data_IF_587297246837
#
_entry.id   IF_587297246837
#
_cell.length_a   1.000
_cell.length_b   1.000
_cell.length_c   1.000
_cell.angle_alpha   90.00
_cell.angle_beta   90.00
_cell.angle_gamma   90.00
#
_symmetry.space_group_name_H-M   'P 1'
#
loop_
_entity.id
_entity.type
_entity.pdbx_description
1 polymer ?
#
# COMPACT_ATOMS: atom_id res chain seq x y z
N UNK A 1 73.25 24.76 5.60
CA UNK A 1 74.18 24.17 4.31
C UNK A 1 73.33 22.87 3.29
N UNK A 2 73.19 23.38 2.14
CA UNK A 2 72.58 22.14 0.84
C UNK A 2 70.98 22.47 1.08
N UNK A 3 70.39 23.70 0.09
CA UNK A 3 69.53 23.75 -0.80
C UNK A 3 69.37 22.58 -1.69
N UNK A 4 67.85 21.88 -1.85
CA UNK A 4 67.74 21.34 -2.94
C UNK A 4 66.29 21.72 -3.35
N UNK A 5 65.99 22.11 -4.62
CA UNK A 5 64.95 22.88 -5.05
C UNK A 5 63.91 21.53 -5.69
N UNK A 6 63.03 21.62 -5.85
CA UNK A 6 61.84 20.40 -5.93
C UNK A 6 61.05 21.21 -7.16
N UNK A 7 60.77 20.80 -8.17
CA UNK A 7 60.04 21.67 -9.55
C UNK A 7 58.67 21.34 -9.17
N UNK A 8 57.71 22.53 -9.49
CA UNK A 8 56.42 22.21 -9.62
C UNK A 8 56.09 21.66 -11.35
N UNK A 9 55.35 21.00 -10.41
CA UNK A 9 54.38 20.00 -12.14
C UNK A 9 53.31 20.48 -11.68
N UNK A 10 52.73 21.27 -12.55
CA UNK A 10 51.15 21.90 -12.95
C UNK A 10 50.23 20.83 -13.68
N UNK A 11 49.58 19.64 -12.66
CA UNK A 11 48.68 18.89 -13.68
C UNK A 11 47.13 19.31 -13.78
N UNK A 12 47.36 20.31 -14.75
CA UNK A 12 45.80 20.88 -15.06
C UNK A 12 44.35 19.41 -15.53
N UNK A 13 44.12 18.93 -14.58
CA UNK A 13 42.79 18.33 -14.61
C UNK A 13 41.54 18.50 -15.12
N UNK A 14 41.05 18.53 -16.31
CA UNK A 14 39.85 19.27 -16.76
C UNK A 14 38.95 18.16 -16.21
N UNK A 15 38.34 19.21 -15.58
CA UNK A 15 37.17 18.82 -14.75
C UNK A 15 35.94 19.14 -15.56
N UNK A 16 35.40 17.91 -16.33
CA UNK A 16 34.47 18.20 -17.16
C UNK A 16 32.96 18.01 -16.11
N UNK A 17 32.24 18.99 -16.16
CA UNK A 17 31.22 19.03 -15.36
C UNK A 17 30.03 18.73 -16.43
N UNK A 18 29.39 17.18 -16.31
CA UNK A 18 28.27 16.81 -16.93
C UNK A 18 26.95 17.39 -16.21
N UNK A 19 26.58 18.53 -16.26
CA UNK A 19 24.93 18.92 -15.81
C UNK A 19 24.36 17.77 -16.63
N UNK A 20 23.39 17.18 -16.16
CA UNK A 20 22.38 16.13 -16.49
C UNK A 20 21.27 16.52 -15.29
N UNK A 21 21.12 17.66 -15.75
CA UNK A 21 19.78 18.55 -15.59
C UNK A 21 18.68 17.47 -16.25
N UNK A 22 17.97 16.09 -15.43
CA UNK A 22 17.05 15.04 -16.00
C UNK A 22 16.00 16.02 -15.43
N UNK A 23 15.21 16.97 -15.86
CA UNK A 23 14.02 16.97 -15.25
C UNK A 23 13.11 15.65 -15.83
N UNK A 24 13.11 14.83 -14.98
CA UNK A 24 12.13 13.63 -14.74
C UNK A 24 10.58 14.51 -14.40
N UNK A 25 10.15 14.77 -15.38
CA UNK A 25 8.56 15.33 -15.14
C UNK A 25 8.16 14.09 -14.34
N UNK A 26 7.70 13.62 -13.70
CA UNK A 26 6.59 12.91 -13.11
C UNK A 26 5.43 12.35 -13.60
N UNK A 27 5.53 11.49 -14.34
CA UNK A 27 4.33 11.00 -15.09
C UNK A 27 3.71 11.05 -13.73
N UNK A 28 2.36 11.61 -13.43
CA UNK A 28 1.39 11.56 -12.02
C UNK A 28 0.37 10.01 -12.65
N UNK A 29 0.68 9.03 -13.38
CA UNK A 29 -0.01 7.97 -13.15
C UNK A 29 0.10 7.35 -11.69
N UNK A 30 -0.95 6.41 -11.35
CA UNK A 30 -0.60 5.88 -10.56
C UNK A 30 -0.12 4.76 -9.95
N UNK A 31 1.28 4.48 -9.57
CA UNK A 31 2.25 3.87 -9.51
C UNK A 31 1.75 2.16 -10.03
N UNK A 32 2.58 1.80 -10.28
CA UNK A 32 1.79 0.12 -10.87
C UNK A 32 1.64 -0.20 -9.79
N UNK A 33 0.69 -1.16 -9.63
CA UNK A 33 0.36 -1.73 -8.39
C UNK A 33 1.83 -3.16 -8.22
N UNK A 34 2.50 -2.86 -7.51
CA UNK A 34 3.32 -4.10 -7.48
C UNK A 34 2.69 -5.46 -7.42
N UNK A 35 3.60 -6.60 -8.22
CA UNK A 35 3.19 -7.75 -7.68
C UNK A 35 3.80 -7.95 -6.30
N UNK A 36 2.97 -8.88 -5.94
CA UNK A 36 3.20 -9.60 -4.52
C UNK A 36 4.32 -10.12 -4.63
N UNK A 37 4.87 -9.42 -3.59
CA UNK A 37 6.59 -10.41 -2.75
C UNK A 37 5.76 -11.55 -2.23
N UNK A 38 6.18 -12.71 -2.17
CA UNK A 38 5.93 -13.94 -1.62
C UNK A 38 7.32 -15.10 -1.54
N UNK A 39 7.37 -15.73 -0.40
CA UNK A 39 7.95 -16.08 0.32
C UNK A 39 7.83 -17.96 -0.29
N UNK A 40 8.59 -18.17 -0.78
CA UNK A 40 8.85 -19.81 -2.16
C UNK A 40 8.33 -20.94 -1.34
N UNK A 41 7.83 -21.06 0.20
CA UNK A 41 7.26 -22.36 1.10
C UNK A 41 5.75 -21.75 1.60
N UNK A 42 5.61 -20.71 0.53
CA UNK A 42 4.10 -19.74 1.69
C UNK A 42 3.15 -20.09 0.47
N UNK A 43 2.08 -20.73 0.60
CA UNK A 43 0.57 -20.80 -0.24
C UNK A 43 -0.94 -20.34 0.45
N UNK A 44 -1.53 -19.33 0.03
CA UNK A 44 -2.46 -18.33 0.59
C UNK A 44 -3.28 -19.46 1.29
N UNK A 45 -3.77 -20.58 0.71
CA UNK A 45 -4.05 -21.65 1.07
C UNK A 45 -4.05 -22.39 2.06
N UNK A 46 -2.86 -21.98 3.27
CA UNK A 46 -2.27 -22.03 4.24
C UNK A 46 -3.03 -20.89 5.72
N UNK A 47 -3.81 -19.92 5.06
CA UNK A 47 -4.15 -18.88 5.52
C UNK A 47 -5.74 -19.78 5.98
N UNK A 48 -6.11 -20.43 6.89
CA UNK A 48 -7.05 -20.76 7.28
C UNK A 48 -7.35 -19.79 8.78
N UNK A 49 -6.92 -19.48 9.38
CA UNK A 49 -7.60 -18.92 10.72
C UNK A 49 -5.97 -17.40 10.79
N UNK A 50 -6.28 -16.62 11.29
CA UNK A 50 -5.86 -14.83 11.31
C UNK A 50 -6.13 -14.37 12.31
N UNK A 51 -4.87 -13.72 13.02
CA UNK A 51 -5.19 -12.55 13.58
C UNK A 51 -5.13 -11.57 12.62
N UNK A 52 -6.00 -10.08 12.61
CA UNK A 52 -6.09 -9.21 11.88
C UNK A 52 -5.50 -7.60 12.42
N UNK A 53 -4.41 -7.06 12.27
CA UNK A 53 -4.50 -5.81 13.16
C UNK A 53 -4.48 -4.98 11.81
N UNK A 54 -5.22 -3.99 12.17
CA UNK A 54 -5.22 -2.88 11.31
C UNK A 54 -4.92 -0.92 11.65
N UNK A 55 -3.83 -0.34 10.87
CA UNK A 55 -3.99 0.61 11.11
C UNK A 55 -4.17 1.49 9.82
N UNK A 56 -5.31 2.75 10.12
CA UNK A 56 -5.95 3.42 9.12
C UNK A 56 -5.48 4.72 9.49
N UNK A 57 -4.80 5.21 8.31
CA UNK A 57 -4.30 6.76 8.54
C UNK A 57 -5.18 7.36 7.31
N UNK A 58 -5.99 8.86 8.04
CA UNK A 58 -6.62 9.90 7.15
C UNK A 58 -5.51 11.07 6.78
N UNK A 59 -5.40 11.14 5.79
CA UNK A 59 -4.57 12.86 5.40
C UNK A 59 -5.90 13.76 5.58
N UNK A 60 -4.96 14.86 6.62
CA UNK A 60 -5.44 15.64 7.31
C UNK A 60 -6.25 17.00 5.86
N UNK A 61 -5.71 16.46 4.61
CA UNK A 61 -6.15 17.06 3.09
C UNK A 61 -7.00 16.42 2.38
N UNK A 62 -7.20 15.02 2.77
CA UNK A 62 -8.45 14.32 2.09
C UNK A 62 -9.44 14.96 2.26
N UNK A 63 -10.46 15.44 1.30
CA UNK A 63 -11.50 15.54 1.36
C UNK A 63 -12.65 14.60 2.08
N UNK A 64 -12.56 13.97 2.76
CA UNK A 64 -13.03 13.09 3.39
C UNK A 64 -13.72 13.82 4.99
N UNK A 65 -14.50 13.61 5.19
CA UNK A 65 -15.62 14.28 5.87
C UNK A 65 -15.33 14.37 7.38
N UNK A 66 -15.01 14.78 8.52
CA UNK A 66 -15.06 14.86 9.88
C UNK A 66 -15.50 13.37 10.56
N UNK A 67 -17.26 13.08 10.54
CA UNK A 67 -17.66 11.76 10.47
C UNK A 67 -17.41 11.04 10.06
N UNK A 68 -17.27 11.09 8.70
CA UNK A 68 -16.62 9.75 7.45
C UNK A 68 -14.78 9.32 8.24
N UNK A 69 -14.46 10.53 8.31
CA UNK A 69 -12.70 10.13 9.04
C UNK A 69 -12.90 9.32 10.73
N UNK A 70 -13.90 9.36 11.15
CA UNK A 70 -13.90 8.73 12.72
C UNK A 70 -14.63 7.44 12.23
N UNK A 71 -15.72 7.25 11.33
CA UNK A 71 -15.95 5.44 11.25
C UNK A 71 -15.38 4.88 10.47
N UNK A 72 -14.10 5.46 9.59
CA UNK A 72 -13.33 4.57 8.46
C UNK A 72 -12.70 3.05 8.89
N UNK A 73 -12.23 3.22 10.37
CA UNK A 73 -11.46 2.69 11.04
C UNK A 73 -12.52 1.28 10.92
N UNK A 74 -13.74 1.75 11.93
CA UNK A 74 -14.80 0.46 11.97
C UNK A 74 -15.38 -0.38 10.53
N UNK A 75 -15.73 1.20 9.80
CA UNK A 75 -16.29 0.87 8.21
C UNK A 75 -15.04 -0.23 7.80
N UNK A 76 -13.37 -0.09 7.93
CA UNK A 76 -12.62 -0.91 7.25
C UNK A 76 -12.77 -2.08 7.71
N UNK A 77 -12.51 -2.27 9.45
CA UNK A 77 -13.03 -3.63 9.87
C UNK A 77 -13.99 -4.86 9.92
N UNK A 78 -14.83 -4.13 9.41
CA UNK A 78 -16.15 -4.78 8.83
C UNK A 78 -16.13 -5.33 7.65
N UNK A 79 -15.29 -4.63 6.87
CA UNK A 79 -15.54 -5.06 5.14
C UNK A 79 -14.58 -5.70 5.27
N UNK A 80 -13.26 -5.86 5.92
CA UNK A 80 -12.13 -6.77 6.77
C UNK A 80 -12.71 -8.26 6.64
N UNK A 81 -13.54 -8.30 7.44
CA UNK A 81 -14.32 -9.51 8.22
C UNK A 81 -15.16 -9.85 7.55
N UNK A 82 -15.88 -9.49 6.82
CA UNK A 82 -16.95 -10.04 5.90
C UNK A 82 -15.91 -10.82 4.59
N UNK A 83 -15.24 -9.94 4.24
CA UNK A 83 -14.36 -10.26 3.09
C UNK A 83 -13.65 -11.88 3.37
N UNK A 84 -13.19 -11.53 4.31
CA UNK A 84 -12.73 -12.81 5.55
C UNK A 84 -13.36 -13.87 5.65
N UNK A 85 -14.44 -13.78 5.84
CA UNK A 85 -15.30 -14.66 6.16
C UNK A 85 -15.58 -15.29 4.83
N UNK A 86 -15.87 -14.67 3.77
CA UNK A 86 -16.68 -14.98 2.31
C UNK A 86 -15.64 -16.10 2.06
N UNK A 87 -14.34 -15.70 2.09
CA UNK A 87 -13.23 -17.00 1.66
C UNK A 87 -12.65 -17.93 3.05
N UNK A 88 -13.95 -18.19 3.81
CA UNK A 88 -13.46 -19.14 4.48
C UNK A 88 -12.73 -18.74 6.17
N UNK A 89 -11.99 -17.79 5.69
CA UNK A 89 -10.10 -17.58 6.83
C UNK A 89 -11.03 -17.15 8.51
N UNK A 90 -11.19 -17.71 9.36
CA UNK A 90 -11.69 -17.64 10.71
C UNK A 90 -10.56 -16.50 11.08
N UNK A 91 -11.23 -15.36 11.65
CA UNK A 91 -10.82 -13.91 12.21
C UNK A 91 -10.74 -14.39 13.73
N UNK A 92 -9.71 -14.62 14.56
CA UNK A 92 -9.69 -15.24 15.80
C UNK A 92 -9.24 -13.91 16.54
N UNK A 93 -9.12 -12.46 16.25
CA UNK A 93 -8.64 -11.46 16.81
C UNK A 93 -8.65 -10.38 15.90
N UNK A 94 -9.10 -9.11 15.69
CA UNK A 94 -8.86 -7.92 14.62
C UNK A 94 -8.95 -6.88 16.09
N UNK A 95 -7.82 -6.01 15.72
CA UNK A 95 -7.08 -4.82 16.33
C UNK A 95 -7.30 -3.40 15.34
N UNK A 96 -7.76 -2.34 15.50
CA UNK A 96 -7.24 -1.46 15.23
C UNK A 96 -6.00 -0.82 16.10
N UNK A 97 -5.20 -0.05 15.76
CA UNK A 97 -3.74 0.24 15.91
C UNK A 97 -3.53 1.53 15.63
N UNK A 98 -3.39 2.64 16.85
CA UNK A 98 -3.89 3.73 16.58
C UNK A 98 -2.57 4.33 15.91
N UNK A 99 -2.82 5.39 15.23
CA UNK A 99 -1.48 6.04 13.82
C UNK A 99 -0.25 6.49 14.80
N UNK A 100 -0.33 6.54 16.24
CA UNK A 100 0.82 7.34 17.18
C UNK A 100 1.36 5.90 17.96
N UNK A 101 0.38 4.68 17.98
CA UNK A 101 1.32 3.48 18.61
C UNK A 101 2.27 2.88 18.07
N UNK A 102 2.37 1.84 19.07
CA UNK A 102 3.50 1.10 18.62
C UNK A 102 3.51 0.15 17.10
N UNK A 103 4.96 0.25 16.67
CA UNK A 103 4.73 0.00 15.44
C UNK A 103 4.27 -1.52 14.97
N UNK A 104 3.46 -1.79 14.01
CA UNK A 104 2.87 -2.81 13.64
C UNK A 104 4.33 -3.77 12.50
N UNK A 105 5.53 -3.94 14.04
CA UNK A 105 5.85 -4.92 13.33
C UNK A 105 5.61 -6.21 13.07
N UNK A 106 6.61 -6.94 12.90
CA UNK A 106 6.27 -8.25 12.74
C UNK A 106 6.27 -9.32 13.58
N UNK A 107 7.12 -8.95 14.62
CA UNK A 107 7.58 -9.23 15.87
C UNK A 107 6.21 -9.55 16.43
N UNK A 108 5.42 -8.21 17.24
CA UNK A 108 4.35 -8.05 17.63
C UNK A 108 3.10 -9.26 17.13
N UNK A 109 3.05 -8.97 15.97
CA UNK A 109 1.97 -9.42 15.28
C UNK A 109 1.79 -11.11 15.42
N UNK A 110 3.36 -11.67 15.13
CA UNK A 110 3.93 -12.86 15.42
C UNK A 110 3.25 -13.77 16.87
N UNK A 111 3.58 -12.42 17.72
CA UNK A 111 3.46 -12.91 18.90
C UNK A 111 1.59 -12.76 19.64
N UNK A 112 1.36 -11.91 18.97
CA UNK A 112 -0.38 -11.67 18.81
C UNK A 112 -1.00 -13.31 18.59
N UNK A 113 -0.56 -13.63 17.26
CA UNK A 113 -0.89 -14.77 16.38
C UNK A 113 -0.63 -16.03 17.42
N UNK A 114 0.47 -15.83 17.65
CA UNK A 114 0.86 -17.20 18.88
C UNK A 114 -0.01 -17.12 20.09
N UNK A 115 -0.33 -16.02 20.77
CA UNK A 115 -0.94 -16.20 21.91
C UNK A 115 -2.65 -16.12 21.44
N UNK A 116 -3.01 -16.18 20.06
CA UNK A 116 -4.45 -16.75 19.94
C UNK A 116 -4.90 -17.92 19.45
N UNK A 117 -3.54 -18.96 19.03
CA UNK A 117 -3.45 -20.02 18.44
C UNK A 117 -3.28 -20.52 17.08
N UNK A 118 -2.94 -19.32 16.61
CA UNK A 118 -3.41 -18.97 14.85
C UNK A 118 -1.86 -19.23 14.53
N UNK A 119 -1.68 -19.94 13.06
CA UNK A 119 -0.16 -19.62 12.67
C UNK A 119 0.19 -18.29 11.78
N UNK A 120 -1.20 -17.80 11.44
CA UNK A 120 -0.49 -16.28 10.33
C UNK A 120 -1.16 -15.06 11.53
N UNK A 121 -0.85 -13.86 10.94
CA UNK A 121 -1.20 -12.90 11.41
C UNK A 121 -1.32 -12.43 9.31
N UNK A 122 -2.15 -11.28 9.51
CA UNK A 122 -3.07 -10.22 8.82
C UNK A 122 -2.65 -8.56 9.42
N UNK A 123 -1.42 -7.90 8.54
CA UNK A 123 -1.05 -7.05 8.96
C UNK A 123 -1.30 -6.24 8.41
N UNK A 124 -2.62 -4.94 8.29
CA UNK A 124 -2.77 -3.72 6.78
C UNK A 124 -2.36 -2.53 7.72
N UNK A 125 -2.00 -1.93 6.78
CA UNK A 125 -2.10 -0.33 7.04
C UNK A 125 -2.93 0.26 5.83
N UNK A 126 -3.94 1.12 6.25
CA UNK A 126 -4.59 1.96 5.30
C UNK A 126 -4.23 3.13 5.54
N UNK A 127 -3.88 4.17 4.44
CA UNK A 127 -3.46 5.13 3.87
C UNK A 127 -4.87 6.30 3.23
N UNK A 128 -5.54 7.03 3.42
CA UNK A 128 -6.42 7.93 2.90
C UNK A 128 -5.97 9.23 2.56
N UNK A 129 -5.73 9.30 0.89
CA UNK A 129 -5.43 10.42 1.06
C UNK A 129 -5.38 10.84 -0.88
N UNK A 130 -5.40 12.40 -0.89
CA UNK A 130 -5.33 12.95 -2.01
C UNK A 130 -4.29 12.08 -3.37
N UNK A 131 -4.63 12.27 -4.20
CA UNK A 131 -3.69 11.96 -5.28
C UNK A 131 -4.34 12.38 -6.31
N UNK A 132 -3.27 12.19 -7.86
CA UNK A 132 -3.85 12.32 -9.08
C UNK A 132 -3.77 11.02 -9.74
N UNK A 133 -4.82 10.91 -10.31
CA UNK A 133 -4.94 9.35 -10.83
C UNK A 133 -5.49 9.74 -12.56
N UNK A 134 -5.08 8.92 -13.11
CA UNK A 134 -5.36 8.24 -14.45
C UNK A 134 -6.27 7.43 -14.73
N UNK A 135 -7.06 7.77 -15.38
CA UNK A 135 -8.38 6.50 -16.18
C UNK A 135 -8.35 6.19 -17.21
N UNK A 136 -8.68 5.05 -17.82
CA UNK A 136 -8.68 4.58 -18.78
C UNK A 136 -7.53 4.82 -19.68
N UNK A 137 -6.44 4.84 -19.64
CA UNK A 137 -5.03 5.08 -19.87
C UNK A 137 -4.98 4.18 -21.10
N UNK A 138 -5.84 3.38 -21.76
CA UNK A 138 -5.47 2.37 -22.99
C UNK A 138 -6.07 2.79 -24.17
N UNK A 139 -6.94 4.23 -23.64
CA UNK A 139 -8.01 4.76 -24.78
C UNK A 139 -7.40 5.91 -25.17
N UNK A 140 -7.80 6.23 -26.63
CA UNK A 140 -7.16 7.68 -27.15
C UNK A 140 -7.05 8.68 -26.20
N UNK A 141 -7.74 8.91 -25.42
CA UNK A 141 -8.35 9.76 -24.47
C UNK A 141 -8.36 9.53 -23.31
N UNK A 142 -6.98 9.26 -22.46
CA UNK A 142 -7.16 9.12 -20.80
C UNK A 142 -8.10 10.09 -20.14
N UNK A 143 -8.44 9.98 -18.86
CA UNK A 143 -8.95 11.21 -18.11
C UNK A 143 -7.78 10.96 -17.13
N UNK A 144 -7.79 12.64 -16.80
CA UNK A 144 -6.81 12.84 -15.20
C UNK A 144 -7.60 13.70 -14.62
N UNK A 145 -7.86 13.23 -13.51
CA UNK A 145 -8.46 14.33 -12.17
C UNK A 145 -7.66 13.98 -10.92
N UNK A 146 -8.20 14.47 -10.00
CA UNK A 146 -7.91 14.68 -8.32
C UNK A 146 -8.67 13.65 -7.92
N UNK A 147 -8.53 12.50 -7.29
CA UNK A 147 -9.49 11.34 -6.48
C UNK A 147 -8.79 11.23 -4.88
N UNK A 148 -9.47 10.98 -4.11
CA UNK A 148 -9.13 10.38 -3.12
C UNK A 148 -8.88 8.59 -3.25
N UNK A 149 -7.57 8.25 -2.73
CA UNK A 149 -7.25 6.98 -2.76
C UNK A 149 -7.06 6.23 -1.66
N UNK A 150 -7.14 5.28 -1.54
CA UNK A 150 -7.11 3.76 -0.93
C UNK A 150 -5.79 2.89 -0.83
N UNK A 151 -5.16 3.69 -0.34
CA UNK A 151 -3.59 3.24 -0.83
C UNK A 151 -3.34 1.89 0.42
N UNK A 152 -3.12 0.94 0.07
CA UNK A 152 -3.14 -0.29 1.12
C UNK A 152 -2.03 -0.97 0.99
N UNK A 153 -1.46 -1.39 2.25
CA UNK A 153 0.03 -2.50 2.05
C UNK A 153 -0.63 -3.20 3.37
N UNK A 154 -0.10 -4.40 3.12
CA UNK A 154 -0.86 -5.68 3.66
C UNK A 154 0.79 -6.57 3.86
N UNK A 155 0.68 -7.38 4.74
CA UNK A 155 1.73 -7.75 5.31
C UNK A 155 1.19 -9.50 5.87
N UNK A 156 1.74 -10.36 5.44
CA UNK A 156 1.24 -11.72 5.82
C UNK A 156 2.28 -12.16 6.95
N UNK A 157 2.48 -12.75 7.94
CA UNK A 157 3.48 -12.93 9.17
C UNK A 157 3.39 -14.26 9.89
N UNK A 158 4.19 -15.28 9.73
CA UNK A 158 3.81 -16.67 10.14
C UNK A 158 4.30 -16.36 12.12
N UNK A 159 3.39 -16.72 12.65
CA UNK A 159 3.62 -16.99 13.95
C UNK A 159 5.00 -17.89 14.33
N UNK A 160 5.18 -18.41 14.04
CA UNK A 160 6.32 -19.95 14.29
C UNK A 160 7.44 -18.52 14.71
N UNK A 161 7.95 -18.21 13.50
CA UNK A 161 9.33 -17.77 13.38
C UNK A 161 9.72 -15.78 13.28
N UNK A 162 7.96 -15.14 13.56
CA UNK A 162 7.88 -13.47 12.79
C UNK A 162 8.24 -13.46 11.77
N UNK A 163 8.44 -14.03 10.60
CA UNK A 163 8.85 -14.45 9.02
C UNK A 163 8.03 -13.71 8.33
N UNK A 164 7.85 -12.71 7.48
CA UNK A 164 7.17 -12.18 6.55
C UNK A 164 6.67 -13.39 5.71
N UNK A 165 5.90 -13.35 5.02
CA UNK A 165 5.61 -14.92 4.21
C UNK A 165 5.03 -13.79 3.33
N UNK A 166 4.50 -13.20 2.96
CA UNK A 166 3.52 -12.12 1.84
C UNK A 166 3.80 -10.67 2.19
N UNK A 167 4.41 -9.81 0.70
CA UNK A 167 3.76 -8.51 0.90
C UNK A 167 2.89 -8.50 0.02
N UNK A 168 1.92 -7.46 0.08
CA UNK A 168 1.12 -6.38 -1.30
C UNK A 168 1.09 -5.25 -0.93
N UNK A 169 0.76 -4.94 -1.52
CA UNK A 169 0.41 -3.60 -2.05
C UNK A 169 -0.91 -2.89 -3.58
N UNK A 170 -1.55 -2.36 -2.42
CA UNK A 170 -2.79 -1.66 -3.59
C UNK A 170 -3.47 -0.44 -3.73
N UNK A 171 -3.68 0.21 -4.58
CA UNK A 171 -4.04 1.25 -4.29
C UNK A 171 -5.66 1.37 -5.02
N UNK A 172 -6.27 2.36 -4.28
CA UNK A 172 -7.92 1.85 -5.28
C UNK A 172 -8.68 3.47 -5.10
N UNK A 173 -8.27 4.17 -6.05
CA UNK A 173 -9.03 5.52 -6.37
C UNK A 173 -10.67 5.51 -5.49
N UNK A 174 -11.12 6.79 -5.30
CA UNK A 174 -12.72 6.72 -5.02
C UNK A 174 -13.56 6.75 -6.65
N UNK A 175 -12.63 6.76 -7.39
CA UNK A 175 -13.38 6.98 -8.58
C UNK A 175 -13.81 5.75 -9.71
N UNK A 176 -15.15 5.25 -10.33
CA UNK A 176 -15.24 4.46 -10.84
C UNK A 176 -15.40 5.23 -12.56
N UNK A 177 -14.42 4.40 -13.35
CA UNK A 177 -14.20 4.97 -14.90
C UNK A 177 -15.11 3.80 -15.65
N UNK A 178 -15.77 4.41 -16.92
CA UNK A 178 -16.35 3.82 -17.90
C UNK A 178 -15.48 4.39 -18.92
N UNK A 179 -14.59 3.20 -19.48
CA UNK A 179 -13.85 3.55 -20.68
C UNK A 179 -14.15 3.14 -21.75
N UNK A 180 -15.05 2.09 -22.05
CA UNK A 180 -16.03 1.66 -23.18
C UNK A 180 -16.65 2.59 -24.27
N UNK A 181 -16.83 3.72 -23.45
CA UNK A 181 -18.12 4.87 -24.15
C UNK A 181 -17.40 5.07 -25.25
N UNK A 182 -18.49 6.30 -26.19
CA UNK A 182 -18.23 7.46 -27.45
C UNK A 182 -17.06 8.43 -26.19
N UNK A 183 -17.10 8.91 -25.27
CA UNK A 183 -16.75 9.22 -24.38
C UNK A 183 -16.76 8.87 -22.96
N UNK A 184 -15.28 8.39 -22.40
CA UNK A 184 -14.78 8.41 -21.24
C UNK A 184 -15.39 9.03 -20.36
N UNK A 185 -16.11 8.76 -19.33
CA UNK A 185 -16.43 9.15 -18.15
C UNK A 185 -15.90 8.74 -16.48
N UNK A 186 -15.98 9.55 -15.55
CA UNK A 186 -15.78 9.06 -14.21
C UNK A 186 -16.39 9.65 -12.93
N UNK A 187 -16.85 8.76 -12.72
CA UNK A 187 -17.47 9.14 -11.13
C UNK A 187 -17.40 8.57 -10.05
N UNK A 188 -17.31 9.10 -8.96
CA UNK A 188 -17.07 9.17 -7.83
C UNK A 188 -17.89 8.39 -6.70
N UNK A 189 -17.30 7.11 -6.39
CA UNK A 189 -17.93 6.30 -5.42
C UNK A 189 -17.95 7.29 -4.09
N UNK A 190 -18.65 6.22 -3.21
CA UNK A 190 -18.89 6.50 -1.74
C UNK A 190 -17.42 6.02 -0.76
N UNK A 191 -17.46 6.22 0.27
CA UNK A 191 -16.49 6.25 1.17
C UNK A 191 -16.38 4.83 1.89
N UNK A 192 -18.23 4.28 1.85
CA UNK A 192 -17.85 2.63 1.75
C UNK A 192 -17.97 1.59 0.91
N UNK A 193 -18.45 2.15 -0.18
CA UNK A 193 -18.39 1.19 -1.51
C UNK A 193 -16.96 1.69 -1.87
N UNK A 194 -15.83 2.43 -2.08
CA UNK A 194 -14.50 2.49 -2.22
C UNK A 194 -13.63 1.74 -1.35
N UNK A 195 -14.05 1.64 0.37
CA UNK A 195 -13.36 0.91 1.09
C UNK A 195 -13.53 -1.16 1.19
N UNK A 196 -15.04 -1.02 0.74
CA UNK A 196 -15.25 -2.22 0.01
C UNK A 196 -14.37 -2.67 -0.94
N UNK A 197 -14.59 -1.97 -2.56
CA UNK A 197 -13.59 -2.47 -3.35
C UNK A 197 -12.32 -2.29 -2.74
N UNK A 198 -11.69 -1.79 -2.34
CA UNK A 198 -10.33 -1.59 -1.63
C UNK A 198 -9.71 -2.86 -1.29
N UNK A 199 -10.44 -3.53 0.20
CA UNK A 199 -10.72 -4.87 0.77
C UNK A 199 -10.44 -5.98 -0.34
N UNK A 200 -11.48 -5.71 -1.18
CA UNK A 200 -11.62 -6.59 -2.51
C UNK A 200 -10.77 -6.83 -3.24
N UNK A 201 -9.58 -5.60 -3.76
CA UNK A 201 -8.45 -5.88 -4.53
C UNK A 201 -7.39 -6.53 -3.72
N UNK A 202 -7.18 -5.78 -2.13
CA UNK A 202 -6.32 -6.49 -1.40
C UNK A 202 -6.15 -8.03 -1.38
N UNK A 203 -7.05 -8.52 -0.68
CA UNK A 203 -7.50 -10.01 -0.59
C UNK A 203 -7.26 -10.45 -1.96
N UNK A 204 -8.13 -10.08 -2.86
CA UNK A 204 -7.90 -10.65 -4.53
C UNK A 204 -5.79 -10.81 -4.40
N UNK A 205 -5.33 -10.00 -4.28
CA UNK A 205 -4.03 -9.75 -4.20
C UNK A 205 -2.81 -10.90 -3.32
N UNK A 206 -3.74 -10.89 -1.96
CA UNK A 206 -2.67 -11.87 -0.99
C UNK A 206 -3.21 -13.33 -0.82
N UNK A 207 -4.49 -13.49 -1.89
CA UNK A 207 -4.87 -14.63 -1.94
C UNK A 207 -5.01 -15.21 -3.61
N UNK A 208 -4.23 -14.69 -4.51
CA UNK A 208 -4.23 -14.82 -5.87
C UNK A 208 -3.10 -16.27 -5.62
N UNK A 209 -3.32 -17.17 -6.24
CA UNK A 209 -2.67 -18.57 -6.34
C UNK A 209 -0.82 -18.10 -7.44
#
# INVERSE_FOLDING_TARGET
MVLSNVPAVLALAALALVLVTGCSLGSGGAPPTASPTRASDFRPAQIRQAVVLVRVIVSPTSRVSERERRDLPALYESALLEALDTRAILVRDIRSVDAAGAALDAGAAAARAREMGVDHALVVTLRVEPAVVRVCEDTPRPLRGEAIVWRQQARVVRAADGGERLRAEVTTPDVEAECDGPRPSAQRRGVEATTAAAVEQLLGKILAR
#
